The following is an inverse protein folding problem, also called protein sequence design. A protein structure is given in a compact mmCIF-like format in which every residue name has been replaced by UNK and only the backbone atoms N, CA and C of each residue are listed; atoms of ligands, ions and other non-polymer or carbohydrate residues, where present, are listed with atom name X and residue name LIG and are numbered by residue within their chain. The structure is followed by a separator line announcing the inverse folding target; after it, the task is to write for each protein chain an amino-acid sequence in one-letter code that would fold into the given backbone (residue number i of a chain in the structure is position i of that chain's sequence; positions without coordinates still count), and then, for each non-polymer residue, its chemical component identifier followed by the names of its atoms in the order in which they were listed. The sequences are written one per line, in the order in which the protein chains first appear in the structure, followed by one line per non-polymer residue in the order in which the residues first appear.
data_IF_870603462276
#
_entry.id   IF_870603462276
#
_cell.length_a   1.000
_cell.length_b   1.000
_cell.length_c   1.000
_cell.angle_alpha   90.00
_cell.angle_beta   90.00
_cell.angle_gamma   90.00
#
_symmetry.space_group_name_H-M   'P 1'
#
loop_
_entity.id
_entity.type
_entity.pdbx_description
1 polymer ?
#
# COMPACT_ATOMS: atom_id res chain seq x y z
N UNK A 1 -20.98 -58.23 -7.75
CA UNK A 1 -21.91 -57.69 -9.14
C UNK A 1 -22.46 -56.67 -9.38
N UNK A 2 -21.60 -55.58 -10.22
CA UNK A 2 -21.94 -54.79 -10.87
C UNK A 2 -23.66 -54.21 -11.31
N UNK A 3 -24.40 -53.22 -11.08
CA UNK A 3 -25.73 -52.68 -11.52
C UNK A 3 -24.97 -51.53 -12.64
N UNK A 4 -25.16 -52.31 -13.78
CA UNK A 4 -25.91 -51.52 -14.97
C UNK A 4 -27.28 -50.71 -15.37
N UNK A 5 -27.40 -49.81 -15.32
CA UNK A 5 -28.38 -49.38 -16.21
C UNK A 5 -28.58 -47.46 -15.90
N UNK A 6 -28.76 -46.40 -16.42
CA UNK A 6 -29.53 -46.27 -17.83
C UNK A 6 -28.96 -45.23 -18.87
N UNK A 7 -28.49 -45.06 -19.81
CA UNK A 7 -28.43 -43.77 -20.86
C UNK A 7 -29.82 -43.58 -20.79
N UNK A 8 -30.31 -41.92 -21.12
CA UNK A 8 -31.22 -41.45 -21.59
C UNK A 8 -30.75 -40.31 -22.32
N UNK A 9 -31.29 -39.72 -23.75
CA UNK A 9 -31.00 -39.02 -24.74
C UNK A 9 -31.37 -37.74 -24.65
N UNK A 10 -31.28 -36.20 -25.46
CA UNK A 10 -31.48 -35.26 -26.30
C UNK A 10 -31.93 -34.58 -25.50
N UNK A 11 -32.42 -33.27 -25.56
CA UNK A 11 -31.91 -32.67 -26.86
C UNK A 11 -30.73 -31.18 -26.94
N UNK A 12 -30.04 -31.39 -27.83
CA UNK A 12 -29.10 -30.29 -28.77
C UNK A 12 -30.07 -29.28 -29.13
N UNK A 13 -30.14 -28.02 -28.49
CA UNK A 13 -30.58 -26.28 -29.41
C UNK A 13 -29.51 -25.69 -30.23
N UNK A 14 -30.03 -25.44 -30.79
CA UNK A 14 -28.97 -24.39 -32.33
C UNK A 14 -30.24 -23.80 -32.66
N UNK A 15 -30.05 -22.75 -32.42
CA UNK A 15 -30.62 -21.46 -33.35
C UNK A 15 -30.63 -20.45 -32.56
N UNK A 16 -30.68 -18.77 -32.40
CA UNK A 16 -30.20 -18.06 -34.25
C UNK A 16 -30.33 -17.03 -33.44
N UNK A 17 -29.04 -15.90 -33.67
CA UNK A 17 -28.69 -14.65 -33.35
C UNK A 17 -29.27 -13.59 -34.20
N UNK A 18 -30.22 -12.85 -33.89
CA UNK A 18 -30.65 -11.97 -34.84
C UNK A 18 -29.92 -10.90 -34.87
N UNK A 19 -29.54 -10.42 -36.28
CA UNK A 19 -29.17 -8.94 -36.12
C UNK A 19 -29.77 -7.73 -35.68
N UNK A 20 -28.77 -6.77 -35.90
CA UNK A 20 -29.17 -5.41 -35.22
C UNK A 20 -30.48 -4.30 -35.47
N UNK A 21 -31.36 -4.36 -34.81
CA UNK A 21 -32.57 -2.97 -34.56
C UNK A 21 -31.73 -1.89 -34.43
N UNK A 22 -31.54 -1.30 -35.26
CA UNK A 22 -31.61 0.28 -35.10
C UNK A 22 -32.70 1.27 -35.18
N UNK A 23 -32.58 2.21 -33.68
CA UNK A 23 -33.99 2.52 -33.45
C UNK A 23 -32.96 4.19 -32.93
N UNK A 24 -33.33 5.31 -33.67
CA UNK A 24 -32.87 6.37 -33.57
C UNK A 24 -34.26 7.12 -32.81
N UNK A 25 -33.94 7.69 -31.92
CA UNK A 25 -35.07 8.22 -30.85
C UNK A 25 -34.38 9.83 -30.76
N UNK A 26 -34.58 10.78 -30.76
CA UNK A 26 -34.30 11.68 -30.58
C UNK A 26 -35.05 12.36 -29.61
N UNK A 27 -34.55 13.28 -28.22
CA UNK A 27 -35.20 13.97 -27.28
C UNK A 27 -34.11 14.87 -26.96
N UNK A 28 -34.60 15.88 -26.60
CA UNK A 28 -34.50 17.31 -26.56
C UNK A 28 -33.52 17.78 -25.46
N UNK A 29 -33.05 19.02 -25.64
CA UNK A 29 -31.92 19.32 -24.29
C UNK A 29 -31.92 19.79 -22.78
N UNK A 30 -31.72 19.04 -21.68
CA UNK A 30 -31.78 18.89 -20.47
C UNK A 30 -30.59 20.77 -20.35
N UNK A 31 -31.28 21.11 -19.25
CA UNK A 31 -31.02 22.66 -18.51
C UNK A 31 -29.11 23.14 -18.19
N UNK A 32 -28.81 23.66 -18.86
CA UNK A 32 -27.18 24.55 -18.61
C UNK A 32 -27.18 24.51 -16.84
N UNK A 33 -26.78 23.98 -16.38
CA UNK A 33 -26.34 24.18 -14.68
C UNK A 33 -25.09 25.25 -15.02
N UNK A 34 -25.41 26.04 -14.47
CA UNK A 34 -23.90 27.26 -14.23
C UNK A 34 -23.54 26.54 -13.08
N UNK A 35 -22.57 26.42 -13.26
CA UNK A 35 -21.36 25.60 -12.02
C UNK A 35 -20.51 27.40 -11.63
N UNK A 36 -20.51 27.39 -11.49
CA UNK A 36 -19.78 28.71 -10.81
C UNK A 36 -18.62 28.13 -10.00
N UNK A 37 -17.54 28.53 -10.47
CA UNK A 37 -15.82 27.92 -9.96
C UNK A 37 -15.66 28.06 -8.63
N UNK A 38 -16.25 27.53 -7.29
CA UNK A 38 -15.88 27.35 -5.86
C UNK A 38 -14.09 27.62 -6.51
N UNK A 39 -13.99 28.49 -6.01
CA UNK A 39 -11.90 28.46 -5.49
C UNK A 39 -11.64 27.21 -4.59
N UNK A 40 -11.36 26.32 -4.94
CA UNK A 40 -10.33 25.15 -3.98
C UNK A 40 -8.49 25.82 -4.03
N UNK A 41 -8.76 26.08 -2.70
CA UNK A 41 -7.32 26.61 -2.45
C UNK A 41 -6.57 24.83 -2.89
N UNK A 42 -5.43 25.54 -3.78
CA UNK A 42 -4.35 24.40 -4.42
C UNK A 42 -4.22 24.02 -2.94
N UNK A 43 -3.84 22.49 -2.63
CA UNK A 43 -3.23 21.65 -1.92
C UNK A 43 -2.16 22.28 -2.54
N UNK A 44 -0.48 22.22 -1.59
CA UNK A 44 0.38 21.89 -2.54
C UNK A 44 0.82 20.78 -3.17
N UNK A 45 1.55 21.24 -4.79
CA UNK A 45 1.70 20.29 -5.22
C UNK A 45 2.82 19.35 -5.10
N UNK A 46 2.53 18.52 -5.03
CA UNK A 46 3.26 17.23 -4.38
C UNK A 46 4.38 17.04 -6.09
N UNK A 47 5.61 17.85 -4.97
CA UNK A 47 6.83 17.67 -6.04
C UNK A 47 6.99 16.46 -6.62
N UNK A 48 7.57 16.11 -7.99
CA UNK A 48 7.30 15.26 -8.68
C UNK A 48 8.43 14.27 -7.93
N UNK A 49 7.64 12.98 -7.47
CA UNK A 49 8.54 12.13 -6.62
C UNK A 49 9.30 10.93 -7.12
N UNK A 50 10.56 10.82 -6.80
CA UNK A 50 11.10 9.43 -7.19
C UNK A 50 9.99 8.31 -7.17
N UNK A 51 10.38 7.42 -8.19
CA UNK A 51 9.07 6.05 -8.61
C UNK A 51 9.35 5.41 -7.49
N UNK A 52 8.33 4.45 -6.36
CA UNK A 52 8.08 3.38 -5.33
C UNK A 52 8.75 3.97 -3.98
N UNK A 53 8.74 2.71 -3.09
CA UNK A 53 8.57 2.99 -1.41
C UNK A 53 9.57 3.94 -1.16
N UNK A 54 10.87 4.02 -1.81
CA UNK A 54 12.37 5.20 -1.30
C UNK A 54 11.55 6.22 -1.59
N UNK A 55 10.76 7.04 -2.41
CA UNK A 55 10.71 8.20 -2.44
C UNK A 55 9.52 8.90 -1.30
N UNK A 56 8.92 7.87 -0.72
CA UNK A 56 8.42 8.15 0.53
C UNK A 56 9.24 7.88 1.77
N UNK A 57 10.21 7.23 1.45
CA UNK A 57 11.07 7.47 2.66
C UNK A 57 12.25 8.55 3.05
N UNK A 58 12.70 8.85 1.41
CA UNK A 58 13.06 9.75 1.64
C UNK A 58 12.47 10.92 1.90
N UNK A 59 11.39 11.03 1.51
CA UNK A 59 10.93 12.55 1.86
C UNK A 59 10.96 12.72 2.98
N UNK A 60 10.43 11.36 4.09
CA UNK A 60 9.95 11.76 5.56
C UNK A 60 11.42 11.47 6.51
N UNK A 61 12.72 11.38 5.70
CA UNK A 61 14.02 11.32 6.17
C UNK A 61 13.95 12.66 6.09
N UNK A 62 13.70 13.56 5.04
CA UNK A 62 14.42 15.11 5.52
C UNK A 62 13.32 15.79 5.76
N UNK A 63 11.89 15.78 5.95
CA UNK A 63 10.86 16.20 6.99
C UNK A 63 11.72 16.33 8.47
N UNK A 64 12.08 14.72 8.64
CA UNK A 64 12.06 14.44 9.88
C UNK A 64 13.90 14.76 10.35
N UNK A 65 14.47 15.66 9.47
CA UNK A 65 15.57 16.70 9.80
C UNK A 65 16.65 15.08 9.66
N UNK A 66 16.46 13.63 9.29
CA UNK A 66 17.64 12.77 9.09
C UNK A 66 17.67 12.67 7.89
N UNK A 67 19.25 12.01 7.57
CA UNK A 67 20.31 11.79 6.49
C UNK A 67 19.22 10.33 5.75
N UNK A 68 19.11 10.40 4.23
CA UNK A 68 18.56 9.39 4.02
C UNK A 68 19.36 7.80 4.18
N UNK A 69 18.56 7.28 3.52
CA UNK A 69 18.88 5.66 3.87
C UNK A 69 19.53 5.22 2.66
N UNK A 70 20.67 5.21 2.38
CA UNK A 70 21.07 3.99 1.19
C UNK A 70 20.03 2.77 0.86
N UNK A 71 19.12 2.19 -0.11
CA UNK A 71 18.88 1.08 -0.83
C UNK A 71 20.02 0.41 -0.70
N UNK A 72 19.60 -0.59 0.26
CA UNK A 72 20.24 -2.20 0.16
C UNK A 72 19.68 -3.41 -0.20
N UNK A 73 20.03 -4.27 -1.63
CA UNK A 73 19.88 -4.92 -1.78
C UNK A 73 19.43 -6.60 -1.10
N UNK A 74 20.38 -6.36 -0.53
CA UNK A 74 20.47 -7.82 0.85
C UNK A 74 19.06 -7.72 1.62
N UNK A 75 19.17 -6.00 2.28
CA UNK A 75 17.83 -5.86 3.20
C UNK A 75 16.47 -6.04 2.47
N UNK A 76 16.28 -5.80 1.31
CA UNK A 76 15.42 -5.43 -0.02
C UNK A 76 15.03 -7.41 0.10
N UNK A 77 16.26 -8.30 -0.31
CA UNK A 77 15.83 -9.85 0.03
C UNK A 77 15.43 -10.60 0.85
N UNK A 78 15.96 -9.80 2.15
CA UNK A 78 15.40 -10.34 3.82
C UNK A 78 14.00 -9.65 4.04
N UNK A 79 13.94 -8.72 3.65
CA UNK A 79 12.18 -8.07 4.23
C UNK A 79 11.31 -8.78 3.06
N UNK A 80 11.73 -9.36 1.88
CA UNK A 80 10.63 -10.13 1.29
C UNK A 80 10.43 -11.84 1.86
N UNK A 81 12.03 -11.96 2.20
CA UNK A 81 11.83 -13.24 2.36
C UNK A 81 10.82 -13.18 3.77
N UNK A 82 11.43 -12.21 4.73
CA UNK A 82 10.33 -12.47 5.55
C UNK A 82 9.08 -12.36 5.43
N UNK A 83 8.23 -10.75 4.75
CA UNK A 83 7.24 -10.97 3.91
C UNK A 83 6.40 -12.38 3.71
N UNK A 84 7.17 -13.19 2.69
CA UNK A 84 6.66 -14.41 2.41
C UNK A 84 6.42 -15.46 3.03
N UNK A 85 7.33 -15.58 4.28
CA UNK A 85 7.27 -16.86 4.83
C UNK A 85 6.48 -16.64 5.83
N UNK A 86 6.26 -15.10 6.54
CA UNK A 86 5.06 -15.00 7.14
C UNK A 86 3.55 -15.19 6.85
N UNK A 87 3.87 -15.25 5.40
CA UNK A 87 2.57 -15.78 4.63
C UNK A 87 1.24 -14.78 5.35
N UNK A 88 1.22 -13.77 5.14
CA UNK A 88 0.25 -12.57 5.48
C UNK A 88 0.01 -12.56 7.28
N UNK A 89 1.11 -13.14 7.98
CA UNK A 89 0.94 -12.78 9.44
C UNK A 89 2.11 -11.60 9.58
N UNK A 90 2.25 -10.76 10.59
CA UNK A 90 3.60 -9.81 11.05
C UNK A 90 4.67 -10.83 11.99
N UNK A 91 5.02 -11.72 11.26
CA UNK A 91 6.17 -12.60 12.22
C UNK A 91 7.51 -11.77 11.88
N UNK A 92 8.20 -11.24 12.84
CA UNK A 92 9.35 -11.11 12.98
C UNK A 92 10.39 -12.26 12.44
N UNK A 93 11.44 -12.25 11.42
CA UNK A 93 12.58 -12.77 11.18
C UNK A 93 14.05 -12.00 10.44
N UNK A 94 14.58 -11.73 11.57
CA UNK A 94 15.92 -10.99 11.48
C UNK A 94 17.01 -12.01 10.65
N UNK A 95 17.06 -11.57 9.27
CA UNK A 95 17.80 -12.48 8.80
C UNK A 95 19.24 -11.67 8.97
N UNK A 96 20.17 -12.55 8.60
CA UNK A 96 21.64 -11.98 8.43
C UNK A 96 21.89 -10.39 7.76
N UNK A 97 22.35 -9.29 8.60
CA UNK A 97 22.71 -8.33 8.33
C UNK A 97 21.83 -7.11 8.30
N UNK A 98 20.70 -7.77 8.66
CA UNK A 98 19.62 -6.42 9.44
C UNK A 98 19.61 -6.14 10.95
N UNK A 99 19.50 -5.72 11.23
CA UNK A 99 19.58 -4.96 12.69
C UNK A 99 18.85 -4.38 13.15
N UNK A 100 17.62 -4.08 12.23
CA UNK A 100 16.26 -3.26 12.92
C UNK A 100 15.08 -3.86 12.19
N UNK A 101 13.74 -4.06 12.14
CA UNK A 101 12.82 -5.07 11.18
C UNK A 101 11.75 -4.20 11.49
N UNK A 102 10.59 -3.50 10.66
CA UNK A 102 9.05 -3.45 11.14
C UNK A 102 8.42 -4.03 10.35
N UNK A 103 7.45 -4.00 10.47
CA UNK A 103 6.03 -4.88 9.67
C UNK A 103 4.90 -4.43 9.61
N UNK A 104 4.14 -4.57 9.14
CA UNK A 104 2.91 -4.23 9.36
C UNK A 104 1.77 -4.61 7.80
N UNK A 105 0.82 -4.87 8.46
CA UNK A 105 -0.46 -5.14 6.85
C UNK A 105 -0.59 -3.86 6.14
N UNK A 106 -0.48 -4.39 4.75
CA UNK A 106 -0.87 -2.96 3.62
C UNK A 106 -0.73 -3.67 1.95
N UNK A 107 -1.71 -3.07 0.63
CA UNK A 107 -1.42 -3.84 -0.18
C UNK A 107 0.04 -3.12 -0.66
N UNK A 108 0.61 -3.28 -1.73
CA UNK A 108 1.46 -2.27 -2.70
C UNK A 108 1.74 -0.67 -2.47
N UNK A 109 0.13 -0.14 -2.83
CA UNK A 109 0.13 0.86 -3.22
C UNK A 109 -0.35 1.65 -1.49
N UNK A 110 0.22 0.90 -0.49
CA UNK A 110 -0.19 1.30 1.28
C UNK A 110 0.41 2.59 1.31
N UNK A 111 2.16 2.02 1.15
CA UNK A 111 3.24 2.34 1.49
C UNK A 111 3.18 3.24 2.62
N UNK A 112 2.52 4.54 1.70
CA UNK A 112 2.40 6.22 2.60
C UNK A 112 2.14 5.49 3.94
N UNK A 113 0.64 5.29 3.78
CA UNK A 113 0.06 4.98 5.37
C UNK A 113 0.74 3.44 6.17
N UNK A 114 1.61 2.89 5.51
CA UNK A 114 2.20 2.21 6.42
C UNK A 114 3.65 2.88 6.73
N UNK A 115 4.08 3.37 6.81
CA UNK A 115 5.11 3.89 6.94
C UNK A 115 5.14 5.24 7.54
N UNK A 116 4.17 5.97 7.32
CA UNK A 116 3.66 7.29 8.14
C UNK A 116 2.88 6.77 9.08
N UNK A 117 2.06 6.40 8.50
CA UNK A 117 0.69 5.81 9.44
C UNK A 117 0.62 4.86 10.70
N UNK A 118 1.39 3.87 10.07
CA UNK A 118 1.59 2.74 10.71
C UNK A 118 2.81 2.26 11.40
N UNK A 119 3.78 3.12 11.19
CA UNK A 119 5.19 3.42 11.91
C UNK A 119 5.61 4.60 12.63
N UNK A 120 5.73 5.61 11.98
CA UNK A 120 6.24 6.65 12.12
C UNK A 120 5.08 7.88 13.34
N UNK A 121 4.11 7.33 13.13
CA UNK A 121 2.74 8.00 13.52
C UNK A 121 2.44 7.15 15.38
N UNK A 122 3.62 6.26 15.45
CA UNK A 122 3.44 5.92 16.77
C UNK A 122 3.96 6.56 17.90
N UNK A 123 4.87 8.03 17.02
CA UNK A 123 5.12 8.75 17.70
C UNK A 123 5.23 10.17 17.52
N UNK A 124 3.74 10.57 17.47
CA UNK A 124 2.70 11.98 16.65
C UNK A 124 3.94 12.72 17.37
N UNK A 125 4.44 13.05 18.08
CA UNK A 125 5.34 14.22 18.53
C UNK A 125 6.37 14.49 18.08
N UNK A 126 7.27 13.32 16.84
CA UNK A 126 8.19 13.85 16.46
C UNK A 126 7.93 14.94 15.43
N UNK A 127 9.28 15.71 15.33
CA UNK A 127 9.23 16.97 14.68
C UNK A 127 8.93 16.80 13.45
N UNK A 128 8.52 17.32 12.47
CA UNK A 128 8.16 17.14 11.10
C UNK A 128 7.34 16.73 10.36
N UNK A 129 6.55 15.93 11.40
CA UNK A 129 5.20 14.90 11.31
C UNK A 129 4.55 16.10 10.77
N UNK A 130 4.21 17.51 11.21
CA UNK A 130 2.98 18.33 10.96
C UNK A 130 1.88 18.41 10.86
N UNK A 131 1.70 16.77 12.48
CA UNK A 131 -0.08 16.89 12.04
C UNK A 131 -0.55 15.73 11.02
N UNK A 132 0.16 15.54 10.22
CA UNK A 132 -0.10 14.07 9.23
C UNK A 132 -0.70 13.04 9.85
N UNK A 133 -0.13 12.49 11.22
CA UNK A 133 -0.69 11.56 12.38
C UNK A 133 -2.33 11.53 11.72
N UNK A 134 -3.09 13.01 11.83
CA UNK A 134 -4.52 13.10 12.01
C UNK A 134 -5.28 12.10 10.90
N UNK A 135 -4.24 11.99 9.67
CA UNK A 135 -4.88 11.79 8.72
C UNK A 135 -4.45 10.08 7.65
N UNK A 136 -3.10 10.09 8.31
CA UNK A 136 -2.34 8.75 8.37
C UNK A 136 -2.52 7.90 9.27
N UNK A 137 -2.67 7.85 10.52
CA UNK A 137 -3.01 7.30 11.58
C UNK A 137 -4.38 6.27 11.72
N UNK A 138 -5.18 6.91 10.79
CA UNK A 138 -6.65 6.40 10.75
C UNK A 138 -6.91 5.15 10.38
N UNK A 139 -7.49 4.04 11.51
CA UNK A 139 -7.20 2.78 11.34
C UNK A 139 -6.34 2.38 12.15
N UNK A 140 -4.88 2.65 12.25
CA UNK A 140 -4.32 2.24 13.59
C UNK A 140 -4.22 2.22 14.62
N UNK A 141 -3.79 1.13 15.71
CA UNK A 141 -3.82 1.40 17.02
C UNK A 141 -2.75 0.23 16.94
N UNK A 142 -2.05 1.76 18.07
CA UNK A 142 -0.18 1.25 18.30
C UNK A 142 -0.41 0.65 19.64
N UNK A 143 -1.44 0.59 20.71
CA UNK A 143 -1.09 0.04 21.99
C UNK A 143 -0.19 0.85 23.31
N UNK A 144 0.25 1.53 22.53
CA UNK A 144 1.07 2.41 23.38
C UNK A 144 2.94 1.94 23.05
N UNK A 145 2.69 1.38 21.83
CA UNK A 145 4.09 0.80 21.33
C UNK A 145 4.80 2.08 20.49
N UNK A 146 5.92 1.83 20.50
CA UNK A 146 6.59 2.95 19.49
C UNK A 146 8.10 2.46 18.86
N UNK A 147 8.27 1.00 19.32
CA UNK A 147 9.48 0.27 18.19
C UNK A 147 9.74 0.27 17.07
N UNK A 148 8.28 0.77 15.73
CA UNK A 148 8.60 1.19 14.49
C UNK A 148 9.18 2.71 14.03
N UNK A 149 9.30 3.54 14.78
CA UNK A 149 9.18 4.70 15.20
C UNK A 149 10.38 4.70 15.47
N UNK A 150 11.07 4.16 16.60
CA UNK A 150 12.53 3.75 16.90
C UNK A 150 13.36 3.32 16.17
N UNK A 151 13.04 2.21 15.73
CA UNK A 151 13.80 1.87 14.67
C UNK A 151 14.26 2.65 13.26
N UNK A 152 13.01 3.36 12.43
CA UNK A 152 13.67 3.86 11.73
C UNK A 152 14.24 5.47 12.24
N UNK A 153 14.04 5.83 13.33
CA UNK A 153 15.20 6.96 13.67
C UNK A 153 15.92 7.06 14.29
N UNK A 154 16.17 5.40 14.24
CA UNK A 154 17.78 5.35 14.53
C UNK A 154 19.04 5.60 13.90
N UNK A 155 19.79 6.63 14.88
CA UNK A 155 20.90 7.42 14.05
C UNK A 155 22.35 6.14 13.30
N UNK A 156 21.79 5.42 13.82
CA UNK A 156 22.92 4.16 14.00
C UNK A 156 22.85 3.28 12.13
N UNK A 157 21.22 3.55 11.83
CA UNK A 157 21.07 2.72 10.72
C UNK A 157 21.12 3.90 9.54
N UNK A 158 21.71 3.33 8.76
CA UNK A 158 22.16 4.05 7.27
C UNK A 158 21.05 3.36 5.58
N UNK A 159 21.17 2.19 6.24
CA UNK A 159 20.57 1.52 4.76
C UNK A 159 19.02 0.95 5.66
N UNK A 160 18.41 0.40 4.15
CA UNK A 160 16.75 0.07 4.34
C UNK A 160 16.75 -0.86 3.45
N UNK A 161 16.06 -1.67 3.53
CA UNK A 161 15.67 -2.66 2.29
C UNK A 161 14.04 -2.87 2.74
N UNK A 162 13.07 -2.41 1.31
CA UNK A 162 11.91 -3.16 1.94
C UNK A 162 11.19 -3.84 1.05
N UNK A 163 9.99 -4.45 1.43
CA UNK A 163 9.02 -5.47 0.03
C UNK A 163 7.98 -5.64 0.75
N UNK A 164 6.65 -5.95 -0.21
CA UNK A 164 5.45 -6.29 0.02
C UNK A 164 5.12 -7.69 -0.48
N UNK A 165 4.69 -8.51 0.37
CA UNK A 165 4.43 -10.15 -0.26
C UNK A 165 3.31 -10.49 1.33
N UNK A 166 1.86 -11.19 0.61
CA UNK A 166 0.98 -11.73 1.12
C UNK A 166 0.51 -10.28 1.60
N UNK A 167 0.45 -9.51 1.80
CA UNK A 167 -0.34 -7.85 2.09
C UNK A 167 0.41 -7.62 3.47
N UNK A 168 1.56 -7.63 3.43
CA UNK A 168 2.42 -7.35 4.44
C UNK A 168 3.52 -6.57 3.80
N UNK A 169 3.96 -5.40 4.47
CA UNK A 169 4.65 -4.30 3.97
C UNK A 169 6.02 -4.78 5.75
N UNK A 170 7.46 -5.36 4.91
CA UNK A 170 7.92 -5.46 5.70
C UNK A 170 9.31 -4.62 5.02
N UNK A 171 10.38 -3.93 6.58
CA UNK A 171 11.04 -3.03 6.28
C UNK A 171 12.48 -3.66 7.11
N UNK A 172 13.66 -3.90 6.64
CA UNK A 172 15.05 -4.07 7.50
C UNK A 172 15.61 -3.13 7.29
N UNK A 173 16.83 -2.80 8.25
CA UNK A 173 17.14 -2.00 8.77
C UNK A 173 18.58 -2.05 9.06
N UNK A 174 19.88 -1.23 8.40
CA UNK A 174 21.30 -1.57 8.77
C UNK A 174 21.88 -0.34 8.96
#
# INVERSE_FOLDING_TARGET
VPVITSVAPVPVVTSEAPAPVVSTTSEAPAPVVTSTPTSTSAAPAATATASGYMAIVDEWCVKLGRSKFNVNPTLVANALKTAVDGNGQMVHELNPGSYGQVLAPGTPDDFLHVFVGGWLCERPALPGLDGICTTQSVGWTYEGQTGHADIIMNADYHSIGCANSGGIWACDFA
#
